data_IF_846955322910
#
_entry.id   IF_846955322910
#
_cell.length_a   1.000
_cell.length_b   1.000
_cell.length_c   1.000
_cell.angle_alpha   90.00
_cell.angle_beta   90.00
_cell.angle_gamma   90.00
#
_symmetry.space_group_name_H-M   'P 1'
#
loop_
_entity.id
_entity.type
_entity.pdbx_description
1 polymer ?
#
# COMPACT_ATOMS: atom_id res chain seq x y z
N UNK A 1 5.67 -8.39 -23.01
CA UNK A 1 4.73 -7.96 -22.00
C UNK A 1 3.44 -8.31 -22.18
N UNK A 2 2.58 -9.02 -21.08
CA UNK A 2 0.89 -9.79 -21.82
C UNK A 2 0.20 -9.62 -20.88
N UNK A 3 -0.89 -8.34 -20.88
CA UNK A 3 -2.52 -7.84 -20.38
C UNK A 3 -3.13 -7.71 -21.15
N UNK A 4 -4.70 -7.70 -20.31
CA UNK A 4 -5.55 -8.11 -20.93
C UNK A 4 -6.71 -6.75 -20.72
N UNK A 5 -7.82 -6.69 -21.39
CA UNK A 5 -9.14 -6.76 -21.13
C UNK A 5 -10.17 -7.38 -21.21
N UNK A 6 -11.37 -7.63 -20.55
CA UNK A 6 -12.82 -8.48 -20.31
C UNK A 6 -12.65 -8.93 -22.28
N UNK A 7 -12.73 -8.29 -22.78
CA UNK A 7 -12.69 -8.41 -24.51
C UNK A 7 -11.39 -8.48 -25.29
N UNK A 8 -10.37 -8.64 -24.76
CA UNK A 8 -8.57 -8.54 -25.73
C UNK A 8 -7.61 -9.36 -25.00
N UNK A 9 -6.96 -9.82 -25.23
CA UNK A 9 -5.44 -10.57 -24.64
C UNK A 9 -4.52 -10.30 -25.32
N UNK A 10 -3.51 -9.40 -25.31
CA UNK A 10 -2.30 -9.41 -25.58
C UNK A 10 -0.87 -9.76 -25.14
N UNK A 11 -0.27 -10.73 -26.00
CA UNK A 11 1.16 -11.23 -25.44
C UNK A 11 2.14 -10.29 -26.28
N UNK A 12 2.80 -9.79 -25.96
CA UNK A 12 4.03 -9.46 -27.03
C UNK A 12 5.77 -9.76 -26.27
N UNK A 13 6.55 -10.60 -26.84
CA UNK A 13 7.95 -10.77 -26.57
C UNK A 13 8.42 -10.11 -27.60
N UNK A 14 9.93 -9.48 -27.19
CA UNK A 14 11.21 -8.77 -28.13
C UNK A 14 12.07 -9.60 -27.58
N UNK A 15 12.97 -10.27 -28.32
CA UNK A 15 14.35 -10.63 -28.14
C UNK A 15 15.70 -10.60 -29.92
N UNK A 16 16.59 -11.22 -29.71
CA UNK A 16 17.32 -11.28 -30.89
C UNK A 16 16.99 -12.31 -31.52
N UNK A 17 17.71 -12.26 -32.88
CA UNK A 17 17.14 -13.38 -33.80
C UNK A 17 17.88 -14.83 -33.51
N UNK A 18 18.91 -14.77 -32.76
CA UNK A 18 19.31 -15.85 -32.28
C UNK A 18 19.30 -16.28 -30.77
N UNK A 19 18.94 -14.89 -30.34
CA UNK A 19 18.63 -15.36 -28.80
C UNK A 19 20.53 -15.55 -27.91
N UNK A 20 21.18 -14.92 -28.55
CA UNK A 20 22.64 -15.49 -27.94
C UNK A 20 23.64 -14.17 -27.58
N UNK A 21 23.03 -12.74 -28.03
CA UNK A 21 23.09 -11.39 -28.08
C UNK A 21 22.30 -10.97 -26.17
N UNK A 22 23.03 -9.81 -25.93
CA UNK A 22 22.25 -8.90 -24.98
C UNK A 22 21.09 -8.30 -25.09
N UNK A 23 20.25 -7.82 -25.20
CA UNK A 23 19.01 -7.09 -25.77
C UNK A 23 19.32 -5.91 -25.22
N UNK A 24 19.50 -4.98 -25.65
CA UNK A 24 19.55 -3.50 -25.49
C UNK A 24 19.11 -2.74 -26.50
N UNK A 25 18.98 -1.71 -26.06
CA UNK A 25 18.15 -0.44 -27.08
C UNK A 25 19.37 0.47 -28.20
N UNK A 26 18.66 1.21 -28.63
CA UNK A 26 19.95 1.49 -29.74
C UNK A 26 20.54 3.02 -28.97
N UNK A 27 20.71 2.99 -27.70
CA UNK A 27 21.60 4.05 -27.15
C UNK A 27 22.41 2.95 -25.44
N UNK A 28 22.32 1.53 -26.15
CA UNK A 28 22.17 0.93 -24.93
C UNK A 28 22.29 0.07 -23.80
N UNK A 29 21.04 0.88 -23.68
CA UNK A 29 20.27 0.59 -22.22
C UNK A 29 19.49 -0.94 -22.28
N UNK A 30 19.70 -1.61 -21.35
CA UNK A 30 18.78 -2.94 -20.73
C UNK A 30 17.62 -2.68 -21.42
N UNK A 31 17.26 -3.85 -22.30
CA UNK A 31 15.67 -4.04 -22.34
C UNK A 31 14.98 -4.37 -21.29
N UNK A 32 13.69 -4.05 -21.00
CA UNK A 32 12.68 -5.03 -19.82
C UNK A 32 11.52 -4.71 -19.92
N UNK A 33 10.95 -5.95 -19.59
CA UNK A 33 9.33 -5.68 -19.95
C UNK A 33 8.59 -4.64 -20.33
N UNK A 34 9.05 -3.80 -19.15
CA UNK A 34 8.28 -2.41 -19.32
C UNK A 34 8.45 -1.58 -20.26
N UNK A 35 9.79 -1.86 -20.76
CA UNK A 35 10.21 -1.09 -21.92
C UNK A 35 9.78 -1.24 -23.32
N UNK A 36 10.20 -1.07 -24.20
CA UNK A 36 9.77 -1.59 -25.87
C UNK A 36 8.78 -2.52 -26.10
N UNK A 37 8.60 -3.73 -25.15
CA UNK A 37 7.28 -4.38 -24.97
C UNK A 37 6.51 -4.11 -24.59
N UNK A 38 5.90 -3.03 -23.80
CA UNK A 38 4.84 -2.50 -23.03
C UNK A 38 4.61 -1.85 -24.29
N UNK A 39 5.82 -0.49 -24.97
CA UNK A 39 5.02 0.47 -25.88
C UNK A 39 3.78 -0.11 -26.99
N UNK A 40 4.80 -1.76 -27.46
CA UNK A 40 4.41 -2.03 -28.49
C UNK A 40 2.97 -3.04 -27.99
N UNK A 41 2.99 -3.35 -26.31
CA UNK A 41 1.41 -3.58 -26.14
C UNK A 41 0.80 -3.00 -25.84
N UNK A 42 0.74 -1.72 -25.40
CA UNK A 42 -0.03 -0.50 -25.68
C UNK A 42 -0.44 0.13 -26.67
N UNK A 43 0.30 1.08 -27.45
CA UNK A 43 -0.04 0.56 -29.15
C UNK A 43 -0.66 0.13 -29.75
N UNK A 44 -0.79 -1.32 -29.65
CA UNK A 44 -1.25 -2.43 -30.21
C UNK A 44 -2.99 -2.58 -29.06
N UNK A 45 -3.21 -2.46 -28.14
CA UNK A 45 -4.25 -2.27 -26.98
C UNK A 45 -5.22 -0.92 -27.60
N UNK A 46 -4.93 -0.11 -27.27
CA UNK A 46 -5.32 1.42 -27.69
C UNK A 46 -5.91 1.23 -29.24
N UNK A 47 -4.76 0.76 -30.22
CA UNK A 47 -5.28 1.05 -31.71
C UNK A 47 -6.61 -0.42 -31.69
N UNK A 48 -6.60 -1.38 -30.80
CA UNK A 48 -7.70 -2.16 -31.46
C UNK A 48 -8.53 -2.36 -30.95
N UNK A 49 -8.53 -1.79 -29.77
CA UNK A 49 -9.91 -1.24 -28.93
C UNK A 49 -10.65 0.15 -28.94
N UNK A 50 -9.95 1.05 -29.82
CA UNK A 50 -10.27 2.48 -30.43
C UNK A 50 -11.86 2.16 -30.53
N UNK A 51 -12.89 3.08 -30.19
CA UNK A 51 -13.55 2.96 -30.17
C UNK A 51 -14.82 1.94 -29.45
N UNK A 52 -14.57 1.16 -28.77
CA UNK A 52 -15.48 0.14 -27.68
C UNK A 52 -15.35 1.11 -26.65
N UNK A 53 -16.48 0.98 -25.81
CA UNK A 53 -16.68 1.42 -24.42
C UNK A 53 -15.96 0.89 -23.36
N UNK A 54 -15.11 1.54 -22.72
CA UNK A 54 -14.31 0.98 -21.81
C UNK A 54 -15.12 0.02 -20.38
N UNK A 55 -14.74 -1.18 -20.87
CA UNK A 55 -15.19 -1.83 -19.66
C UNK A 55 -14.56 -2.02 -18.12
N UNK A 56 -15.21 -2.45 -17.12
CA UNK A 56 -14.74 -2.97 -15.71
C UNK A 56 -14.53 -4.38 -15.50
N UNK A 57 -13.59 -4.83 -14.87
CA UNK A 57 -13.02 -6.12 -14.41
C UNK A 57 -14.08 -6.74 -13.70
N UNK A 58 -14.86 -7.46 -13.56
CA UNK A 58 -15.69 -8.65 -12.15
C UNK A 58 -14.85 -8.39 -10.93
N UNK A 59 -16.07 -7.89 -10.23
CA UNK A 59 -15.72 -7.53 -8.57
C UNK A 59 -15.50 -9.13 -8.08
N UNK A 60 -13.67 -8.94 -7.64
CA UNK A 60 -13.55 -10.15 -7.08
C UNK A 60 -13.96 -10.73 -6.01
N UNK A 61 -14.42 -12.32 -5.53
CA UNK A 61 -15.19 -12.95 -4.86
C UNK A 61 -14.06 -13.38 -3.96
N UNK A 62 -14.38 -13.32 -2.28
CA UNK A 62 -13.43 -13.81 -1.48
C UNK A 62 -12.77 -15.24 -1.78
N UNK A 63 -10.97 -15.26 -1.44
CA UNK A 63 -11.00 -16.52 -1.79
C UNK A 63 -9.23 -16.10 -0.73
N UNK A 64 -9.25 -17.20 0.51
CA UNK A 64 -8.45 -17.17 1.69
C UNK A 64 -8.76 -16.14 2.29
N UNK A 65 -10.13 -15.62 2.82
CA UNK A 65 -10.53 -14.55 3.32
C UNK A 65 -9.96 -13.25 2.77
N UNK A 66 -9.63 -12.74 1.58
CA UNK A 66 -9.40 -11.67 0.93
C UNK A 66 -10.06 -11.34 -0.41
N UNK A 67 -10.95 -10.45 -0.64
CA UNK A 67 -11.91 -10.08 -1.83
C UNK A 67 -11.12 -9.25 -2.95
N UNK A 68 -10.28 -9.25 -3.19
CA UNK A 68 -9.29 -8.73 -4.18
C UNK A 68 -8.24 -8.41 -3.35
N UNK A 69 -7.29 -7.16 -3.87
CA UNK A 69 -5.59 -5.92 -2.98
C UNK A 69 -6.48 -6.28 -1.50
N UNK A 70 -5.75 -6.72 -0.86
CA UNK A 70 -6.34 -6.05 0.49
C UNK A 70 -5.99 -4.58 1.17
N UNK A 71 -6.73 -3.52 1.45
CA UNK A 71 -6.28 -2.15 1.14
C UNK A 71 -4.84 -2.20 2.53
N UNK A 72 -3.65 -1.06 2.63
CA UNK A 72 -3.13 -0.77 3.28
C UNK A 72 -3.81 -0.51 4.90
N UNK A 73 -2.57 -1.16 5.76
CA UNK A 73 -2.87 -1.08 7.38
C UNK A 73 -3.64 0.20 7.67
N UNK A 74 -4.81 0.02 8.52
CA UNK A 74 -4.31 1.47 9.29
C UNK A 74 -3.17 1.81 10.35
N UNK A 75 -3.00 3.61 10.05
CA UNK A 75 -1.77 3.82 10.90
C UNK A 75 -1.97 3.22 12.45
N UNK A 76 -0.79 2.99 12.33
CA UNK A 76 -1.16 2.49 14.24
C UNK A 76 -2.01 3.82 15.40
N UNK A 77 -3.28 3.19 15.47
CA UNK A 77 -3.59 3.65 16.69
C UNK A 77 -2.80 4.33 18.09
N UNK A 78 -2.55 5.20 18.39
CA UNK A 78 -1.21 5.41 19.76
C UNK A 78 -2.95 5.17 21.12
N UNK A 79 -3.52 3.90 20.61
CA UNK A 79 -3.96 3.71 22.04
C UNK A 79 -2.53 3.79 23.50
N UNK A 80 -2.53 5.19 23.91
CA UNK A 80 -1.38 5.41 25.30
C UNK A 80 -1.87 4.21 25.89
N UNK A 81 -0.63 3.20 26.43
CA UNK A 81 -1.12 2.33 27.44
C UNK A 81 -1.37 3.29 28.66
N UNK A 82 -2.41 2.82 29.61
CA UNK A 82 -3.00 3.52 31.12
C UNK A 82 -1.33 3.05 31.84
N UNK A 83 -0.67 3.67 31.55
CA UNK A 83 1.04 3.43 32.59
C UNK A 83 0.61 4.38 33.50
N UNK A 84 0.18 3.74 34.99
CA UNK A 84 0.38 4.31 36.30
C UNK A 84 1.76 4.70 36.67
N UNK A 85 2.34 5.95 36.26
CA UNK A 85 3.72 5.76 36.61
C UNK A 85 4.38 6.44 37.79
N UNK A 86 4.30 5.75 38.86
CA UNK A 86 4.20 6.05 40.13
C UNK A 86 5.78 6.59 40.37
N UNK A 87 6.16 7.99 40.16
CA UNK A 87 6.82 8.86 40.66
C UNK A 87 6.95 9.65 41.20
N UNK A 88 8.07 10.25 41.97
CA UNK A 88 9.45 9.57 42.54
C UNK A 88 9.32 8.41 43.62
N UNK A 89 9.64 6.97 43.93
CA UNK A 89 10.24 6.65 44.39
C UNK A 89 11.42 6.50 44.33
N UNK A 90 11.91 5.76 45.40
CA UNK A 90 13.59 5.80 45.73
C UNK A 90 13.67 3.99 46.30
N UNK A 91 14.60 3.27 45.29
CA UNK A 91 14.67 2.20 45.78
C UNK A 91 15.74 1.86 47.02
N UNK A 92 15.58 1.80 48.26
CA UNK A 92 16.53 1.50 48.69
C UNK A 92 17.44 -0.10 49.18
N UNK A 93 17.22 -0.80 48.77
CA UNK A 93 17.26 -2.15 48.38
C UNK A 93 16.69 -2.74 47.36
N UNK A 94 17.44 -3.55 46.98
CA UNK A 94 17.02 -4.67 45.33
C UNK A 94 15.57 -5.00 45.86
N UNK A 95 14.69 -4.32 45.19
CA UNK A 95 13.40 -4.67 44.79
C UNK A 95 12.51 -4.12 45.76
N UNK A 96 13.00 -3.13 47.32
CA UNK A 96 12.19 -2.46 47.86
C UNK A 96 11.95 -0.94 47.61
N UNK A 97 11.19 -0.39 46.90
CA UNK A 97 10.58 1.10 46.81
C UNK A 97 9.75 1.86 47.82
N UNK A 98 10.24 3.01 48.28
CA UNK A 98 9.31 3.42 48.82
C UNK A 98 8.91 5.44 48.29
N UNK A 99 7.60 5.24 48.30
CA UNK A 99 7.40 7.10 47.83
C UNK A 99 7.54 7.65 48.32
N UNK A 100 8.39 8.72 47.52
CA UNK A 100 8.66 10.16 48.66
C UNK A 100 7.38 11.05 48.73
N UNK A 101 6.45 11.12 49.34
CA UNK A 101 5.55 12.41 49.52
C UNK A 101 4.09 11.74 49.58
N UNK A 102 3.38 12.26 49.82
CA UNK A 102 1.71 12.00 49.08
C UNK A 102 1.44 11.72 47.86
N UNK A 103 0.75 10.73 47.54
CA UNK A 103 0.17 10.20 46.54
C UNK A 103 -0.43 11.80 45.50
N UNK A 104 0.80 12.24 44.47
CA UNK A 104 -0.74 13.00 43.65
C UNK A 104 -0.16 12.48 42.30
N UNK A 105 -2.14 12.01 42.04
CA UNK A 105 -2.79 10.98 41.07
C UNK A 105 -3.00 12.44 39.91
N UNK A 106 -1.92 12.66 39.04
CA UNK A 106 -2.88 13.57 37.70
C UNK A 106 -3.31 12.54 36.90
N UNK A 107 -4.70 12.70 36.78
CA UNK A 107 -5.20 12.09 35.60
C UNK A 107 -5.44 13.11 34.71
N UNK A 108 -4.91 13.04 34.07
CA UNK A 108 -4.84 13.79 32.87
C UNK A 108 -6.39 12.90 32.18
N UNK A 109 -7.49 13.23 31.88
CA UNK A 109 -8.77 12.96 31.06
C UNK A 109 -8.31 13.00 29.64
N UNK A 110 -9.14 11.72 28.61
CA UNK A 110 -8.57 12.14 27.54
C UNK A 110 -9.32 13.36 26.97
N UNK A 111 -8.33 13.92 25.87
CA UNK A 111 -9.67 15.09 24.97
C UNK A 111 -10.45 14.46 24.26
N UNK A 112 -11.44 15.44 24.24
CA UNK A 112 -12.80 14.61 23.72
C UNK A 112 -12.57 14.45 22.09
N UNK A 113 -13.05 13.54 21.73
CA UNK A 113 -13.35 12.82 20.53
C UNK A 113 -13.16 13.82 19.51
N UNK A 114 -12.17 14.18 18.60
CA UNK A 114 -11.94 15.41 17.26
C UNK A 114 -13.43 14.50 16.78
N UNK A 115 -14.04 15.79 15.92
CA UNK A 115 -15.04 15.87 15.19
C UNK A 115 -14.76 14.81 14.12
N UNK A 116 -15.85 14.17 13.54
CA UNK A 116 -15.71 13.37 12.20
C UNK A 116 -15.10 13.92 11.13
N UNK A 117 -14.00 13.84 10.78
CA UNK A 117 -13.49 14.01 9.19
C UNK A 117 -14.32 14.29 8.23
N UNK A 118 -14.79 15.77 7.91
CA UNK A 118 -15.50 15.59 6.31
C UNK A 118 -14.85 14.27 5.36
N UNK A 119 -15.76 14.13 5.17
CA UNK A 119 -15.80 13.37 3.80
C UNK A 119 -15.48 13.87 2.76
N UNK A 120 -14.06 13.64 1.89
CA UNK A 120 -14.03 14.46 0.68
C UNK A 120 -14.93 14.51 -0.56
N UNK A 121 -15.28 15.08 -0.94
CA UNK A 121 -16.48 15.35 -2.08
C UNK A 121 -15.49 15.24 -3.11
N UNK A 122 -16.67 13.98 -4.03
CA UNK A 122 -15.67 14.00 -5.55
C UNK A 122 -15.39 15.10 -6.35
N UNK A 123 -14.14 15.28 -6.98
CA UNK A 123 -14.41 16.02 -7.61
C UNK A 123 -14.87 15.96 -8.87
N UNK A 124 -15.11 17.52 -9.78
CA UNK A 124 -16.19 17.35 -11.23
C UNK A 124 -15.61 16.82 -12.23
#
# INVERSE_FOLDING_TARGET
MVGYTPSLSTAVWVGTVKGDEPLVTASGAAIYGSGLPSDIWKATMDGALKGTSNETFPKPTEVGGYAGVPPPPPPPSEVPPSETVIQPTVEIAPGITIPIGPPTTITLAPPPPAPPAATPTPPP
#
